data_IF_845104595434
#
_entry.id   IF_845104595434
#
_cell.length_a   1.000
_cell.length_b   1.000
_cell.length_c   1.000
_cell.angle_alpha   90.00
_cell.angle_beta   90.00
_cell.angle_gamma   90.00
#
_symmetry.space_group_name_H-M   'P 1'
#
loop_
_entity.id
_entity.type
_entity.pdbx_description
1 polymer ?
#
# COMPACT_ATOMS: atom_id res chain seq x y z
N UNK A 1 2.13 -22.25 24.82
CA UNK A 1 1.93 -21.81 23.54
C UNK A 1 0.53 -21.18 22.85
N UNK A 2 0.26 -20.45 23.54
CA UNK A 2 -1.25 -19.80 23.20
C UNK A 2 -1.74 -18.66 22.71
N UNK A 3 -1.03 -17.67 22.07
CA UNK A 3 -1.64 -16.78 21.69
C UNK A 3 -1.33 -16.28 20.04
N UNK A 4 -0.38 -17.47 19.67
CA UNK A 4 0.25 -16.83 18.32
C UNK A 4 -0.71 -16.60 17.28
N UNK A 5 -1.90 -17.15 17.29
CA UNK A 5 -2.86 -16.81 15.88
C UNK A 5 -3.67 -15.38 16.21
N UNK A 6 -3.50 -15.07 17.51
CA UNK A 6 -3.83 -13.87 18.12
C UNK A 6 -2.90 -12.52 18.01
N UNK A 7 -1.63 -12.70 17.36
CA UNK A 7 -0.88 -12.24 17.12
C UNK A 7 0.04 -12.16 15.65
N UNK A 8 -0.80 -13.46 14.82
CA UNK A 8 -1.00 -13.20 13.68
C UNK A 8 -2.05 -12.44 13.03
N UNK A 9 -3.19 -12.39 13.44
CA UNK A 9 -4.46 -11.54 13.36
C UNK A 9 -4.29 -10.12 13.83
N UNK A 10 -3.24 -9.51 14.26
CA UNK A 10 -3.18 -8.31 14.50
C UNK A 10 -1.91 -7.98 13.51
N UNK A 11 -0.91 -8.63 13.35
CA UNK A 11 0.79 -8.28 12.25
C UNK A 11 -0.58 -8.12 10.86
N UNK A 12 -1.34 -8.88 10.47
CA UNK A 12 -2.28 -8.51 9.32
C UNK A 12 -3.05 -7.98 9.19
N UNK A 13 -3.61 -7.27 10.39
CA UNK A 13 -4.63 -6.04 10.40
C UNK A 13 -3.50 -4.56 10.36
N UNK A 14 -2.87 -4.85 11.05
CA UNK A 14 -1.39 -3.65 10.80
C UNK A 14 -1.05 -3.51 9.88
N UNK A 15 -0.67 -5.02 8.76
CA UNK A 15 -0.46 -4.56 7.46
C UNK A 15 -1.27 -3.92 6.68
N UNK A 16 -2.40 -4.85 6.68
CA UNK A 16 -3.50 -4.35 5.81
C UNK A 16 -3.79 -2.83 5.97
N UNK A 17 -3.88 -2.53 7.12
CA UNK A 17 -4.26 -1.12 7.02
C UNK A 17 -3.18 0.29 7.22
N UNK A 18 -1.90 -0.12 7.39
CA UNK A 18 -0.52 0.05 6.20
C UNK A 18 -0.89 0.01 4.49
N UNK A 19 -1.16 -0.71 3.78
CA UNK A 19 -1.25 -0.70 2.65
C UNK A 19 -2.32 -0.38 1.90
N UNK A 20 -3.64 0.18 2.78
CA UNK A 20 -4.74 0.40 2.43
C UNK A 20 -4.39 2.00 2.76
N UNK A 21 -3.84 2.49 4.10
CA UNK A 21 -3.37 4.05 3.95
C UNK A 21 -2.71 4.56 2.68
N UNK A 22 -1.77 3.85 2.20
CA UNK A 22 -0.84 4.41 1.55
C UNK A 22 -1.59 4.41 0.24
N UNK A 23 -2.37 3.21 -0.45
CA UNK A 23 -3.16 3.23 -1.43
C UNK A 23 -3.72 4.17 -2.14
N UNK A 24 -4.70 4.63 -0.94
CA UNK A 24 -5.65 5.44 -0.70
C UNK A 24 -4.50 7.17 -1.18
N UNK A 25 -3.72 7.21 -0.59
CA UNK A 25 -3.12 8.30 -0.56
C UNK A 25 -2.13 8.14 -2.47
N UNK A 26 -1.36 7.79 -2.61
CA UNK A 26 -1.20 7.58 -4.17
C UNK A 26 -2.98 7.56 -5.20
N UNK A 27 -3.87 6.98 -4.66
CA UNK A 27 -4.78 7.26 -5.75
C UNK A 27 -5.21 8.32 -5.61
N UNK A 28 -5.33 9.19 -4.74
CA UNK A 28 -5.55 10.28 -4.61
C UNK A 28 -4.88 11.55 -5.37
N UNK A 29 -3.51 11.48 -5.09
CA UNK A 29 -2.58 11.81 -6.38
C UNK A 29 -2.90 11.40 -7.56
N UNK A 30 -2.98 10.22 -7.72
CA UNK A 30 -3.23 10.28 -9.20
C UNK A 30 -4.34 10.62 -9.81
N UNK A 31 -5.67 10.76 -9.25
CA UNK A 31 -6.65 11.40 -9.46
C UNK A 31 -6.50 12.88 -10.06
N UNK A 32 -5.18 13.70 -8.68
CA UNK A 32 -5.62 14.64 -8.68
C UNK A 32 -4.43 14.75 -10.32
N UNK A 33 -3.14 14.06 -10.24
CA UNK A 33 -2.78 14.53 -11.48
C UNK A 33 -3.67 14.44 -12.89
N UNK A 34 -4.47 13.41 -12.38
CA UNK A 34 -5.40 13.07 -14.29
C UNK A 34 -6.39 14.10 -14.36
N UNK A 35 -6.96 15.16 -12.64
CA UNK A 35 -7.58 16.65 -13.51
C UNK A 35 -6.66 17.39 -14.05
N UNK A 36 -5.53 17.89 -13.09
CA UNK A 36 -4.52 18.91 -13.53
C UNK A 36 -4.08 18.81 -15.56
N UNK A 37 -3.81 17.32 -15.71
CA UNK A 37 -3.25 16.98 -16.79
C UNK A 37 -5.05 16.64 -18.09
N UNK A 38 -5.60 16.60 -17.38
CA UNK A 38 -7.37 16.13 -18.34
C UNK A 38 -7.30 15.06 -18.48
N UNK A 39 -5.95 13.63 -18.29
CA UNK A 39 -6.25 12.42 -18.97
C UNK A 39 -7.61 12.15 -18.46
N UNK A 40 -7.74 10.43 -19.10
CA UNK A 40 -8.42 9.72 -18.82
C UNK A 40 -8.43 8.88 -17.22
N UNK A 41 -9.03 8.55 -16.52
CA UNK A 41 -8.97 7.41 -16.03
C UNK A 41 -8.79 6.27 -16.17
N UNK A 42 -8.29 5.78 -16.00
CA UNK A 42 -7.51 3.71 -16.49
C UNK A 42 -7.97 2.99 -14.90
N UNK A 43 -8.33 2.05 -14.89
CA UNK A 43 -8.32 1.16 -13.83
C UNK A 43 -6.92 0.04 -13.89
N UNK A 44 -6.69 -0.33 -15.09
CA UNK A 44 -5.45 -0.57 -15.09
C UNK A 44 -4.21 -0.26 -14.02
N UNK A 45 -4.44 1.14 -14.14
CA UNK A 45 -3.01 1.98 -13.19
C UNK A 45 -3.46 1.83 -11.97
N UNK A 46 -4.72 1.48 -11.24
CA UNK A 46 -5.36 1.08 -10.13
C UNK A 46 -4.14 -0.05 -9.50
N UNK A 47 -4.33 -1.28 -10.54
CA UNK A 47 -4.03 -2.44 -10.16
C UNK A 47 -2.49 -2.15 -10.13
N UNK A 48 -1.85 -1.39 -10.50
CA UNK A 48 -0.46 -1.31 -10.92
C UNK A 48 -0.29 -0.49 -9.32
N UNK A 49 -0.58 0.54 -9.12
CA UNK A 49 -0.10 1.38 -7.78
C UNK A 49 -0.50 0.28 -6.70
N UNK A 50 -1.67 -0.66 -6.30
CA UNK A 50 -1.85 -1.20 -5.57
C UNK A 50 -0.38 -1.93 -5.77
N UNK A 51 0.27 -2.71 -6.51
CA UNK A 51 0.86 -3.97 -6.68
C UNK A 51 2.11 -3.33 -6.11
N UNK A 52 2.54 -2.14 -6.49
CA UNK A 52 4.14 -0.78 -6.10
C UNK A 52 3.71 -1.12 -4.50
N UNK A 53 2.60 -0.23 -4.27
CA UNK A 53 2.74 -0.69 -2.74
C UNK A 53 3.04 -1.58 -2.09
N UNK A 54 2.66 -2.84 -2.37
CA UNK A 54 2.45 -3.80 -1.57
C UNK A 54 4.29 -4.22 -1.98
N UNK A 55 4.48 -4.37 -2.79
CA UNK A 55 5.98 -4.64 -3.31
C UNK A 55 6.90 -3.77 -2.50
N UNK A 56 6.84 -2.10 -2.29
CA UNK A 56 7.48 -1.18 -1.79
C UNK A 56 7.56 -1.56 -0.12
N UNK A 57 6.24 -2.01 0.33
CA UNK A 57 6.16 -2.11 1.93
C UNK A 57 6.86 -3.32 2.05
N UNK A 58 6.68 -4.60 1.27
CA UNK A 58 7.46 -5.88 1.18
C UNK A 58 9.00 -5.81 1.59
N UNK A 59 9.09 -5.10 0.41
CA UNK A 59 10.68 -5.02 0.16
C UNK A 59 11.93 -4.01 0.83
N UNK A 60 10.97 -3.14 1.07
CA UNK A 60 10.95 -1.34 1.92
C UNK A 60 10.63 -1.84 3.23
N UNK A 61 10.75 -2.67 4.17
CA UNK A 61 10.72 -2.87 5.66
C UNK A 61 11.65 -1.82 6.06
N UNK A 62 11.37 -0.44 6.60
CA UNK A 62 12.38 0.69 7.36
C UNK A 62 12.85 0.00 8.29
N UNK A 63 12.96 -1.18 8.50
CA UNK A 63 14.29 -2.06 9.56
C UNK A 63 15.66 -2.82 9.08
N UNK A 64 15.31 -2.85 7.61
CA UNK A 64 16.54 -4.07 6.93
C UNK A 64 17.58 -3.29 6.77
N UNK A 65 17.51 -2.08 6.04
CA UNK A 65 18.98 -1.63 6.07
C UNK A 65 18.91 -0.57 7.75
N UNK A 66 18.86 -0.31 8.72
CA UNK A 66 20.32 0.14 9.62
C UNK A 66 21.24 -0.07 9.52
N UNK A 67 22.05 0.37 8.34
CA UNK A 67 23.22 0.81 8.81
C UNK A 67 23.63 1.86 10.21
#
# INVERSE_FOLDING_TARGET
MSNTLGTIFRVLGLFILLVSGWFLALTALYCLAILIVGSTFDWSHIGVLLGAVVLVRMFYPRNVFKW
#
